data_IF_366026762279
#
_entry.id   IF_366026762279
#
_cell.length_a   1.000
_cell.length_b   1.000
_cell.length_c   1.000
_cell.angle_alpha   90.00
_cell.angle_beta   90.00
_cell.angle_gamma   90.00
#
_symmetry.space_group_name_H-M   'P 1'
#
loop_
_entity.id
_entity.type
_entity.pdbx_description
1 polymer ?
#
# COMPACT_ATOMS: atom_id res chain seq x y z
N UNK A 1 -7.63 15.36 -12.76
CA UNK A 1 -8.84 15.54 -12.97
C UNK A 1 -8.85 17.23 -12.34
N UNK A 2 -9.87 18.08 -13.60
CA UNK A 2 -9.85 19.18 -12.60
C UNK A 2 -11.65 19.37 -12.12
N UNK A 3 -11.62 20.04 -10.61
CA UNK A 3 -13.24 20.46 -10.62
C UNK A 3 -13.15 21.80 -10.59
N UNK A 4 -14.29 22.47 -10.93
CA UNK A 4 -14.57 23.87 -10.42
C UNK A 4 -14.82 24.25 -9.09
N UNK A 5 -13.89 25.32 -8.54
CA UNK A 5 -13.92 25.64 -7.33
C UNK A 5 -14.35 27.26 -7.56
N UNK A 6 -15.42 27.84 -6.71
CA UNK A 6 -15.42 29.18 -6.32
C UNK A 6 -14.53 29.23 -5.07
N UNK A 7 -13.82 30.71 -5.08
CA UNK A 7 -13.19 31.41 -3.61
C UNK A 7 -14.11 32.09 -3.43
N UNK A 8 -14.12 32.34 -2.13
CA UNK A 8 -14.66 33.63 -1.32
C UNK A 8 -13.99 34.11 -0.45
N UNK A 9 -13.45 35.02 -0.08
CA UNK A 9 -12.44 35.96 1.07
C UNK A 9 -13.35 37.27 1.06
N UNK A 10 -12.54 37.63 2.36
CA UNK A 10 -13.26 38.61 2.34
C UNK A 10 -13.02 39.90 1.78
N UNK A 11 -12.24 40.35 0.69
CA UNK A 11 -12.23 41.09 -0.53
C UNK A 11 -12.24 40.39 -2.07
N UNK A 12 -12.19 39.31 -2.09
CA UNK A 12 -12.13 38.97 -3.59
C UNK A 12 -13.06 37.36 -3.26
N UNK A 13 -13.92 37.42 -4.56
CA UNK A 13 -14.15 36.57 -5.08
C UNK A 13 -13.44 35.63 -6.36
N UNK A 14 -13.24 34.51 -6.79
CA UNK A 14 -12.36 34.25 -7.95
C UNK A 14 -13.27 32.77 -8.07
N UNK A 15 -13.62 32.84 -9.81
CA UNK A 15 -14.06 31.18 -10.05
C UNK A 15 -12.82 30.44 -10.40
N UNK A 16 -12.13 29.54 -10.03
CA UNK A 16 -10.96 28.53 -10.16
C UNK A 16 -11.37 27.36 -10.76
N UNK A 17 -10.32 26.55 -11.40
CA UNK A 17 -10.22 24.69 -11.02
C UNK A 17 -9.38 24.31 -10.32
N UNK A 18 -9.88 23.58 -9.50
CA UNK A 18 -8.86 22.87 -8.81
C UNK A 18 -8.57 21.69 -9.02
N UNK A 19 -7.21 21.11 -9.10
CA UNK A 19 -6.88 19.76 -9.83
C UNK A 19 -6.73 19.18 -8.68
N UNK A 20 -7.54 17.60 -9.15
CA UNK A 20 -7.98 16.43 -7.79
C UNK A 20 -6.95 15.49 -8.21
N UNK A 21 -6.15 14.97 -6.97
CA UNK A 21 -5.13 14.07 -7.66
C UNK A 21 -5.30 13.52 -5.88
N UNK A 22 -5.48 11.81 -6.27
CA UNK A 22 -5.55 10.93 -5.16
C UNK A 22 -4.90 10.44 -4.31
N UNK A 23 -2.99 10.92 -5.03
CA UNK A 23 -1.83 10.47 -4.99
C UNK A 23 -1.46 10.96 -3.38
N UNK A 24 -2.13 11.59 -2.90
CA UNK A 24 -1.13 11.61 -1.51
C UNK A 24 -1.85 12.72 -0.73
N UNK A 25 -1.41 12.80 1.16
CA UNK A 25 -1.97 12.95 2.05
C UNK A 25 -2.95 14.29 2.85
N UNK A 26 -2.01 15.35 1.59
CA UNK A 26 -2.32 16.50 2.06
C UNK A 26 -2.94 17.36 1.14
N UNK A 27 -3.96 18.35 1.50
CA UNK A 27 -4.43 19.72 -0.02
C UNK A 27 -3.35 20.35 0.25
N UNK A 28 -3.17 20.69 -1.40
CA UNK A 28 -2.00 22.24 -1.53
C UNK A 28 -2.67 23.26 -1.95
N UNK A 29 -1.90 24.69 -1.99
CA UNK A 29 -2.36 25.86 -2.69
C UNK A 29 -1.07 26.53 -3.25
N UNK A 30 -0.87 27.08 -3.75
CA UNK A 30 0.32 27.57 -4.41
C UNK A 30 0.28 29.26 -3.78
N UNK A 31 1.71 29.39 -3.33
CA UNK A 31 1.98 30.61 -2.59
C UNK A 31 1.47 31.73 -3.15
N UNK A 32 1.98 32.49 -4.71
CA UNK A 32 1.49 32.99 -5.08
C UNK A 32 -0.30 33.53 -5.48
N UNK A 33 -1.03 32.19 -5.57
CA UNK A 33 -1.69 32.24 -5.11
C UNK A 33 -2.71 32.46 -3.86
N UNK A 34 -1.83 32.21 -2.85
CA UNK A 34 -2.62 31.96 -1.69
C UNK A 34 -2.22 33.30 -1.21
N UNK A 35 -1.20 34.35 -1.45
CA UNK A 35 -0.78 35.94 -1.42
C UNK A 35 -1.47 36.38 -2.63
N UNK A 36 -2.29 36.54 -3.53
CA UNK A 36 -2.89 37.27 -4.32
C UNK A 36 -4.36 37.11 -3.36
N UNK A 37 -4.77 36.24 -2.98
CA UNK A 37 -5.98 36.10 -1.99
C UNK A 37 -6.17 36.65 -0.46
N UNK A 38 -5.22 36.94 -0.56
CA UNK A 38 -4.52 37.63 1.09
C UNK A 38 -5.09 36.84 1.98
N UNK A 39 -4.21 35.35 1.58
CA UNK A 39 -4.26 34.64 2.86
C UNK A 39 -3.69 34.55 3.92
N UNK A 40 -3.67 34.23 5.73
CA UNK A 40 -2.87 33.69 6.38
C UNK A 40 -1.87 32.81 6.75
N UNK A 41 -1.04 32.59 6.42
CA UNK A 41 -0.51 31.18 6.68
C UNK A 41 0.14 31.05 8.23
N UNK A 42 -0.27 29.49 8.84
CA UNK A 42 0.97 29.40 9.22
C UNK A 42 1.85 28.72 9.52
N UNK A 43 2.85 28.63 10.40
CA UNK A 43 4.30 28.38 10.35
C UNK A 43 3.76 26.86 10.81
N UNK A 44 4.37 25.96 10.54
CA UNK A 44 4.53 24.26 10.80
C UNK A 44 5.60 24.60 11.93
N UNK A 45 5.41 23.27 12.93
CA UNK A 45 5.88 23.70 13.73
C UNK A 45 7.11 22.67 13.78
N UNK A 46 7.32 21.60 12.43
CA UNK A 46 8.36 21.13 11.97
C UNK A 46 8.01 21.49 10.51
N UNK A 47 9.59 21.73 9.75
CA UNK A 47 9.61 21.75 8.22
C UNK A 47 8.95 19.97 7.97
N UNK A 48 8.40 19.99 6.70
CA UNK A 48 8.02 18.57 6.21
C UNK A 48 9.14 18.89 4.82
N UNK A 49 10.03 18.12 4.51
CA UNK A 49 11.13 17.74 3.70
C UNK A 49 10.18 17.12 2.29
N UNK A 50 10.45 17.38 1.72
CA UNK A 50 10.15 17.10 0.49
C UNK A 50 11.07 16.38 -0.72
N UNK A 51 11.08 15.03 -1.18
CA UNK A 51 11.47 14.14 -2.36
C UNK A 51 10.79 13.96 -3.27
N UNK A 52 11.68 13.83 -4.12
CA UNK A 52 10.81 12.76 -5.84
C UNK A 52 10.76 11.85 -5.92
N UNK A 53 10.19 11.73 -6.66
CA UNK A 53 9.50 9.78 -6.62
C UNK A 53 10.84 8.75 -7.08
N UNK A 54 11.96 9.86 -7.00
CA UNK A 54 13.90 9.12 -7.40
C UNK A 54 14.70 9.36 -5.81
N UNK A 55 13.71 9.41 -4.85
CA UNK A 55 14.21 9.82 -3.87
C UNK A 55 15.45 11.41 -3.65
N UNK A 56 15.30 12.16 -4.70
CA UNK A 56 16.67 13.31 -4.57
C UNK A 56 15.60 14.49 -3.95
N UNK A 57 16.13 15.58 -3.30
CA UNK A 57 15.45 16.46 -2.45
C UNK A 57 15.17 17.07 -3.78
N UNK A 58 13.69 17.52 -3.30
CA UNK A 58 12.88 18.79 -4.19
C UNK A 58 13.85 20.22 -4.19
N UNK A 59 13.78 20.72 -5.63
CA UNK A 59 14.74 22.06 -5.54
C UNK A 59 14.28 22.64 -5.25
N UNK A 60 12.50 22.39 -4.66
CA UNK A 60 11.93 23.98 -3.48
C UNK A 60 11.92 23.63 -2.05
N UNK A 61 12.62 23.28 -1.66
CA UNK A 61 13.12 22.63 -0.33
C UNK A 61 12.29 22.03 0.49
N UNK A 62 12.17 22.19 1.91
CA UNK A 62 11.06 22.01 3.20
C UNK A 62 10.04 22.63 3.04
N UNK A 63 8.68 22.11 2.92
CA UNK A 63 7.10 22.69 3.18
C UNK A 63 7.66 23.89 4.58
N UNK A 64 7.18 24.66 5.26
CA UNK A 64 7.33 25.54 6.37
C UNK A 64 5.93 26.09 7.08
N UNK A 65 5.04 26.07 5.91
CA UNK A 65 3.67 26.86 6.43
C UNK A 65 1.94 25.64 6.06
N UNK A 66 1.38 26.24 6.51
CA UNK A 66 0.42 25.48 6.25
C UNK A 66 -1.06 26.90 6.54
N UNK A 67 -2.47 26.46 5.72
CA UNK A 67 -3.61 27.54 6.18
C UNK A 67 -4.86 26.39 6.08
N UNK A 68 -5.41 27.30 6.84
CA UNK A 68 -7.12 26.17 6.90
C UNK A 68 -7.77 26.86 6.02
N UNK A 69 -8.25 26.58 5.55
CA UNK A 69 -9.97 26.75 4.37
C UNK A 69 -11.36 26.33 5.22
N UNK A 70 -12.36 26.95 4.68
CA UNK A 70 -13.59 26.09 4.82
C UNK A 70 -13.81 25.81 3.56
N UNK A 71 -13.98 24.45 3.13
CA UNK A 71 -14.30 23.95 2.24
C UNK A 71 -15.93 23.60 2.10
N UNK A 72 -16.65 24.09 1.81
CA UNK A 72 -18.08 23.52 1.17
C UNK A 72 -18.27 23.02 -0.39
N UNK A 73 -18.89 21.60 0.23
CA UNK A 73 -19.22 20.47 -1.40
C UNK A 73 -20.60 20.28 -0.78
N UNK A 74 -21.55 20.29 -1.62
CA UNK A 74 -23.13 19.36 -1.61
C UNK A 74 -23.70 20.52 -0.20
N UNK A 75 -22.98 21.44 -0.02
CA UNK A 75 -24.10 21.98 1.30
C UNK A 75 -23.27 21.47 2.33
N UNK A 76 -22.43 21.12 2.42
CA UNK A 76 -21.46 20.67 3.90
C UNK A 76 -20.44 21.52 4.05
N UNK A 77 -19.93 22.14 5.37
CA UNK A 77 -19.16 23.20 5.34
C UNK A 77 -18.10 22.24 6.09
N UNK A 78 -16.33 22.24 5.50
CA UNK A 78 -15.86 21.94 6.49
C UNK A 78 -14.30 22.83 6.68
N UNK A 79 -13.46 22.59 7.78
CA UNK A 79 -12.66 22.92 8.02
C UNK A 79 -11.36 22.35 7.45
N UNK A 80 -10.45 22.33 6.22
CA UNK A 80 -9.40 21.89 5.42
C UNK A 80 -7.87 22.53 6.41
N UNK A 81 -7.16 21.60 6.26
CA UNK A 81 -5.94 22.39 6.45
C UNK A 81 -5.14 21.86 4.51
N UNK A 82 -4.27 22.73 4.44
CA UNK A 82 -4.48 23.46 2.96
C UNK A 82 -2.15 23.11 3.69
N UNK A 83 -1.61 22.71 3.08
CA UNK A 83 0.10 22.88 3.11
C UNK A 83 0.05 23.58 1.93
N UNK A 84 1.17 24.73 1.95
CA UNK A 84 1.22 25.95 0.92
C UNK A 84 3.00 25.78 0.21
N UNK A 85 3.03 25.28 -1.16
CA UNK A 85 4.43 25.14 -1.81
C UNK A 85 3.93 24.95 -3.48
N UNK A 86 4.81 25.27 -4.32
CA UNK A 86 4.64 25.33 -5.48
C UNK A 86 4.44 23.95 -6.06
N UNK A 87 3.40 23.78 -6.68
CA UNK A 87 2.51 23.15 -7.95
C UNK A 87 2.34 23.25 -9.04
N UNK A 88 3.34 23.60 -9.55
CA UNK A 88 3.55 24.21 -11.08
C UNK A 88 2.67 25.04 -11.38
N UNK A 89 2.01 24.88 -12.48
CA UNK A 89 0.91 25.63 -13.10
C UNK A 89 -0.62 25.97 -12.49
N UNK A 90 -0.67 24.78 -11.36
CA UNK A 90 -2.01 24.68 -10.60
C UNK A 90 -1.65 25.92 -9.68
N UNK A 91 -3.28 26.34 -9.22
CA UNK A 91 -3.56 27.29 -8.27
C UNK A 91 -4.05 26.40 -6.80
N UNK A 92 -4.74 25.48 -7.05
CA UNK A 92 -5.00 24.00 -6.02
C UNK A 92 -4.75 22.80 -6.32
N UNK A 93 -4.63 22.24 -5.59
CA UNK A 93 -5.30 21.09 -5.04
C UNK A 93 -5.31 19.94 -4.30
N UNK A 94 -6.76 19.38 -4.55
CA UNK A 94 -7.50 19.16 -3.26
C UNK A 94 -7.02 17.49 -3.95
N UNK A 95 -6.67 16.18 -2.62
CA UNK A 95 -6.26 15.81 -2.34
C UNK A 95 -7.18 14.75 -1.37
N UNK A 96 -6.10 13.38 -1.02
CA UNK A 96 -6.98 12.55 0.05
C UNK A 96 -7.99 13.23 0.96
N UNK A 97 -7.48 14.12 1.94
CA UNK A 97 -8.39 14.65 2.69
C UNK A 97 -9.74 15.41 2.17
N UNK A 98 -9.45 15.75 1.25
CA UNK A 98 -10.73 16.28 0.50
C UNK A 98 -11.82 15.39 0.17
N UNK A 99 -11.10 14.59 -0.79
CA UNK A 99 -11.92 13.17 -1.17
C UNK A 99 -12.59 12.57 -0.13
N UNK A 100 -11.90 12.20 1.12
CA UNK A 100 -12.38 11.45 1.95
C UNK A 100 -13.50 11.91 2.72
N UNK A 101 -13.12 13.28 3.06
CA UNK A 101 -14.65 14.41 3.32
C UNK A 101 -15.60 14.42 2.84
N UNK A 102 -15.62 14.70 1.44
CA UNK A 102 -16.46 14.83 1.05
C UNK A 102 -17.21 13.29 -0.42
N UNK A 103 -16.77 12.44 -0.61
CA UNK A 103 -17.31 11.41 -1.03
C UNK A 103 -17.55 11.73 -2.42
N UNK A 104 -16.93 12.53 -3.72
CA UNK A 104 -17.84 12.80 -4.46
C UNK A 104 -17.91 11.78 -5.05
N UNK A 105 -18.96 11.29 -6.56
CA UNK A 105 -18.98 10.33 -7.49
C UNK A 105 -18.63 10.66 -8.31
N UNK A 106 -17.51 9.72 -8.87
CA UNK A 106 -16.47 9.54 -9.99
C UNK A 106 -17.40 9.15 -11.40
N UNK A 107 -17.99 9.98 -12.34
CA UNK A 107 -18.48 8.79 -13.95
C UNK A 107 -16.81 8.78 -14.12
N UNK A 108 -17.08 8.07 -14.75
CA UNK A 108 -15.32 7.41 -14.65
C UNK A 108 -15.33 7.40 -16.33
N UNK A 109 -16.34 6.90 -17.10
CA UNK A 109 -16.53 6.99 -18.90
C UNK A 109 -16.25 8.31 -19.26
N UNK A 110 -16.36 9.70 -18.50
CA UNK A 110 -16.68 11.28 -18.88
C UNK A 110 -15.39 12.06 -18.21
N UNK A 111 -14.56 11.85 -17.43
CA UNK A 111 -13.98 11.83 -16.58
C UNK A 111 -14.51 13.16 -16.00
N UNK A 112 -15.95 13.14 -15.67
CA UNK A 112 -16.68 14.20 -14.88
C UNK A 112 -16.43 13.51 -13.46
N UNK A 113 -16.45 13.88 -12.24
CA UNK A 113 -16.85 14.19 -11.35
C UNK A 113 -18.53 14.18 -11.73
N UNK A 114 -19.35 13.71 -11.02
CA UNK A 114 -20.62 13.77 -10.86
C UNK A 114 -20.93 15.02 -9.55
N UNK A 115 -20.46 15.85 -9.34
CA UNK A 115 -20.62 16.95 -8.49
C UNK A 115 -21.63 17.33 -9.11
N UNK A 116 -23.53 16.93 -8.57
CA UNK A 116 -24.17 17.63 -9.45
C UNK A 116 -24.18 19.16 -9.00
N UNK A 117 -24.33 19.68 -9.79
CA UNK A 117 -24.17 21.43 -9.78
C UNK A 117 -24.45 22.02 -8.36
N UNK A 118 -23.16 22.10 -8.01
CA UNK A 118 -22.75 23.06 -6.69
C UNK A 118 -21.27 23.59 -7.05
N UNK A 119 -20.66 24.51 -7.03
CA UNK A 119 -19.38 24.97 -7.24
C UNK A 119 -19.08 24.63 -5.92
N UNK A 120 -17.50 23.71 -5.80
CA UNK A 120 -17.04 23.98 -4.54
C UNK A 120 -16.41 25.30 -4.13
N UNK A 121 -17.03 25.59 -3.03
CA UNK A 121 -17.27 27.14 -2.33
C UNK A 121 -15.39 27.14 -1.29
N UNK A 122 -14.50 27.58 -1.36
CA UNK A 122 -13.40 28.19 -0.56
C UNK A 122 -13.28 29.09 0.29
N UNK A 123 -13.57 29.30 1.26
CA UNK A 123 -14.08 30.38 1.95
C UNK A 123 -12.67 30.17 3.18
N UNK A 124 -12.01 31.99 3.67
CA UNK A 124 -10.70 32.13 4.47
C UNK A 124 -11.82 32.30 5.61
N UNK A 125 -11.10 31.65 6.58
CA UNK A 125 -11.23 31.63 8.24
C UNK A 125 -10.52 32.90 9.06
N UNK A 126 -9.16 33.11 8.77
CA UNK A 126 -8.68 34.24 9.21
C UNK A 126 -7.67 35.41 8.66
N UNK A 127 -7.47 36.52 8.64
CA UNK A 127 -6.42 37.48 8.16
C UNK A 127 -4.82 36.91 7.63
N UNK A 128 -4.58 37.58 6.62
CA UNK A 128 -3.40 37.06 6.16
C UNK A 128 -2.10 37.47 6.71
N UNK A 129 -0.96 35.93 5.91
CA UNK A 129 0.64 35.82 5.89
C UNK A 129 0.80 34.99 5.96
N UNK A 130 2.25 34.86 4.70
CA UNK A 130 2.26 33.65 3.72
C UNK A 130 3.69 32.88 3.98
N UNK A 131 4.20 31.98 3.05
CA UNK A 131 4.61 31.92 2.13
C UNK A 131 4.86 30.00 2.00
N UNK A 132 5.05 29.45 1.01
CA UNK A 132 4.95 27.91 0.60
C UNK A 132 5.39 27.69 -0.73
N UNK A 133 5.17 26.60 -0.32
CA UNK A 133 5.58 25.56 -1.68
C UNK A 133 5.73 24.24 -2.32
N UNK A 134 5.14 23.57 -3.19
CA UNK A 134 4.90 22.24 -3.34
C UNK A 134 5.02 21.41 -4.39
N UNK A 135 5.09 20.19 -4.70
CA UNK A 135 4.88 19.42 -5.92
C UNK A 135 4.86 17.97 -4.92
N UNK A 136 4.21 17.51 -5.85
CA UNK A 136 3.82 16.14 -5.25
C UNK A 136 4.53 15.03 -4.88
N UNK A 137 4.98 15.01 -4.01
CA UNK A 137 6.25 13.95 -3.51
C UNK A 137 5.96 14.03 -1.70
N UNK A 138 7.12 12.76 -1.68
CA UNK A 138 7.41 12.26 -0.63
C UNK A 138 8.33 12.55 0.56
N UNK A 139 7.90 12.78 1.71
CA UNK A 139 9.06 12.61 2.88
C UNK A 139 9.76 11.19 3.05
N UNK A 140 10.91 11.17 3.55
CA UNK A 140 11.91 9.97 4.07
C UNK A 140 11.27 9.64 5.03
N UNK A 141 10.72 10.03 6.01
CA UNK A 141 9.59 9.03 7.46
C UNK A 141 8.28 9.28 6.71
N UNK A 142 7.95 10.12 5.57
CA UNK A 142 6.61 10.03 4.94
C UNK A 142 6.45 8.10 4.24
N UNK A 143 7.89 8.16 3.43
CA UNK A 143 8.23 7.00 2.72
C UNK A 143 7.75 5.94 3.46
N UNK A 144 8.14 5.54 4.59
CA UNK A 144 7.95 4.46 5.02
C UNK A 144 6.50 4.62 5.72
N UNK A 145 5.87 5.73 6.16
CA UNK A 145 4.45 6.27 6.47
C UNK A 145 3.32 5.87 4.91
N UNK A 146 4.24 6.48 3.79
CA UNK A 146 3.15 5.63 2.90
C UNK A 146 2.96 4.41 2.25
N UNK A 147 4.90 3.65 2.42
CA UNK A 147 5.05 2.41 1.82
C UNK A 147 3.92 1.76 2.81
N UNK A 148 3.60 2.10 4.45
CA UNK A 148 2.80 1.57 5.09
C UNK A 148 1.07 1.60 4.63
N UNK A 149 1.14 3.26 4.07
CA UNK A 149 -0.43 3.66 3.76
C UNK A 149 -0.88 3.34 2.25
N UNK A 150 0.30 2.74 1.57
CA UNK A 150 0.18 2.34 0.26
C UNK A 150 -0.08 0.62 0.14
N UNK A 151 0.52 0.12 1.41
CA UNK A 151 0.31 -0.98 2.20
C UNK A 151 -1.12 -1.34 2.70
N UNK A 152 -1.34 -0.20 3.09
CA UNK A 152 -2.89 0.06 3.70
C UNK A 152 -3.67 0.55 2.49
N UNK A 153 -3.59 1.45 2.18
CA UNK A 153 -4.54 1.95 1.48
C UNK A 153 -5.30 1.70 -0.02
N UNK A 154 -3.71 1.35 -0.42
CA UNK A 154 -4.00 0.91 -1.99
C UNK A 154 -3.72 -0.64 -2.24
N UNK A 155 -4.17 -1.22 -1.28
CA UNK A 155 -4.65 -2.67 -1.30
C UNK A 155 -5.91 -2.76 -1.18
N UNK A 156 -6.59 -3.75 -2.13
CA UNK A 156 -7.71 -3.85 -2.08
C UNK A 156 -8.57 -4.21 -0.41
N UNK A 157 -7.50 -4.44 0.42
CA UNK A 157 -7.88 -4.13 1.80
C UNK A 157 -7.88 -3.14 2.88
N UNK A 158 -7.73 -1.87 2.07
CA UNK A 158 -8.12 -0.48 2.60
C UNK A 158 -9.38 -0.56 1.97
N UNK A 159 -9.87 -0.33 1.31
CA UNK A 159 -11.10 -0.21 0.25
C UNK A 159 -12.17 -1.60 1.28
N UNK A 160 -11.75 -2.60 1.31
CA UNK A 160 -12.62 -3.29 2.58
C UNK A 160 -13.19 -2.97 3.69
N UNK A 161 -12.02 -2.77 4.21
CA UNK A 161 -11.57 -2.08 6.15
C UNK A 161 -12.35 -0.89 6.17
N UNK A 162 -12.48 -0.29 4.86
CA UNK A 162 -13.12 0.93 4.96
C UNK A 162 -14.66 1.08 4.70
N UNK A 163 -14.97 0.03 4.08
CA UNK A 163 -16.54 -0.47 3.90
C UNK A 163 -16.45 -0.86 4.88
N UNK A 164 -16.24 -1.56 5.89
CA UNK A 164 -15.89 -2.12 6.98
C UNK A 164 -16.67 -1.05 8.37
N UNK A 165 -15.71 -0.27 8.01
CA UNK A 165 -15.59 0.97 9.07
C UNK A 165 -16.65 1.77 9.04
N UNK A 166 -17.81 2.20 7.60
CA UNK A 166 -18.36 2.91 7.13
C UNK A 166 -19.49 1.74 7.83
N UNK A 167 -19.62 0.51 7.98
CA UNK A 167 -20.57 -0.24 8.40
C UNK A 167 -20.75 -0.01 9.72
N UNK A 168 -20.10 0.68 10.44
CA UNK A 168 -20.24 0.65 11.91
C UNK A 168 -20.11 -0.36 12.93
N UNK A 169 -19.33 -1.51 12.77
CA UNK A 169 -19.21 -2.35 13.09
C UNK A 169 -17.60 -2.92 14.03
N UNK A 170 -17.34 -2.57 14.97
CA UNK A 170 -16.75 -3.45 16.18
C UNK A 170 -16.02 -4.65 15.05
N UNK A 171 -14.72 -5.11 15.61
CA UNK A 171 -14.20 -6.05 14.85
C UNK A 171 -15.39 -7.64 15.00
N UNK A 172 -16.31 -7.90 14.49
CA UNK A 172 -17.02 -9.03 14.25
C UNK A 172 -16.10 -10.04 13.14
N UNK A 173 -15.96 -11.00 13.86
CA UNK A 173 -14.90 -12.29 13.94
C UNK A 173 -15.93 -12.15 12.06
N UNK A 174 -15.15 -12.61 11.13
CA UNK A 174 -15.78 -12.26 9.87
C UNK A 174 -16.30 -14.23 9.63
N UNK A 175 -17.65 -14.19 9.82
CA UNK A 175 -18.60 -15.05 9.63
C UNK A 175 -17.76 -16.30 8.14
N UNK A 176 -17.43 -16.92 8.12
CA UNK A 176 -17.35 -17.93 6.74
C UNK A 176 -18.83 -17.85 6.28
N UNK A 177 -19.13 -17.77 5.12
CA UNK A 177 -20.70 -17.66 4.72
C UNK A 177 -20.73 -19.83 4.42
N UNK A 178 -22.17 -19.95 4.80
CA UNK A 178 -22.41 -20.98 4.74
C UNK A 178 -22.38 -22.25 3.60
N UNK A 179 -22.30 -21.12 2.35
CA UNK A 179 -22.25 -22.05 1.06
C UNK A 179 -20.67 -23.00 1.40
N UNK A 180 -19.53 -21.91 1.35
CA UNK A 180 -18.32 -22.45 1.95
C UNK A 180 -17.69 -23.47 2.63
N UNK A 181 -18.92 -23.72 3.41
CA UNK A 181 -18.66 -24.58 4.96
C UNK A 181 -17.75 -25.91 5.00
N UNK A 182 -17.74 -26.42 3.90
CA UNK A 182 -17.34 -27.66 3.12
C UNK A 182 -15.82 -27.36 3.12
N UNK A 183 -15.48 -26.39 2.47
CA UNK A 183 -13.88 -25.69 3.14
C UNK A 183 -13.57 -24.98 4.10
N UNK A 184 -14.27 -25.14 5.29
CA UNK A 184 -13.42 -23.93 6.16
C UNK A 184 -12.16 -24.98 6.99
N UNK A 185 -11.70 -25.83 6.10
CA UNK A 185 -10.25 -25.90 6.88
C UNK A 185 -9.49 -24.86 6.26
N UNK A 186 -9.56 -24.37 5.24
CA UNK A 186 -8.86 -23.48 4.21
C UNK A 186 -8.36 -22.08 5.30
N UNK A 187 -9.35 -21.86 6.14
CA UNK A 187 -9.77 -20.64 6.97
C UNK A 187 -9.30 -21.16 8.26
N UNK A 188 -8.43 -21.98 8.53
CA UNK A 188 -7.65 -22.58 10.32
C UNK A 188 -6.14 -22.25 9.86
N UNK A 189 -5.74 -21.72 11.18
CA UNK A 189 -4.50 -21.72 11.12
C UNK A 189 -3.54 -23.34 11.18
N UNK A 190 -4.19 -23.85 11.57
CA UNK A 190 -3.61 -25.27 11.37
C UNK A 190 -3.14 -25.93 9.75
N UNK A 191 -4.08 -25.53 9.02
CA UNK A 191 -3.80 -25.70 7.73
C UNK A 191 -2.51 -24.76 6.85
N UNK A 192 -2.10 -24.02 7.40
CA UNK A 192 -0.99 -23.27 7.37
C UNK A 192 0.11 -23.45 7.79
N UNK A 193 0.08 -24.85 8.68
CA UNK A 193 1.62 -25.30 9.21
C UNK A 193 2.13 -26.41 8.08
N UNK A 194 2.40 -26.11 7.00
CA UNK A 194 2.87 -27.31 6.12
C UNK A 194 3.95 -26.42 5.31
N UNK A 195 4.86 -26.79 5.62
CA UNK A 195 6.18 -26.80 4.71
C UNK A 195 5.73 -26.49 3.31
N UNK A 196 6.14 -25.30 2.14
CA UNK A 196 5.54 -25.27 1.02
C UNK A 196 6.68 -26.44 -0.27
N UNK A 197 5.94 -26.91 -1.23
CA UNK A 197 6.82 -27.79 -1.86
C UNK A 197 7.71 -27.17 -2.81
N UNK A 198 8.36 -27.88 -3.26
CA UNK A 198 9.42 -27.14 -4.63
C UNK A 198 8.46 -26.80 -5.52
N UNK A 199 8.26 -25.77 -6.52
CA UNK A 199 8.18 -25.68 -7.86
C UNK A 199 9.19 -24.70 -9.05
N UNK A 200 8.66 -25.04 -9.97
CA UNK A 200 8.90 -24.45 -10.96
C UNK A 200 9.64 -22.34 -10.94
N UNK A 201 8.77 -22.07 -10.03
CA UNK A 201 9.07 -20.37 -9.45
C UNK A 201 9.50 -20.46 -8.56
N UNK A 202 10.60 -21.20 -8.17
CA UNK A 202 11.29 -21.07 -6.22
C UNK A 202 12.21 -19.62 -6.87
N UNK A 203 12.24 -19.05 -5.47
CA UNK A 203 12.54 -17.61 -5.50
C UNK A 203 14.04 -17.44 -6.16
N UNK A 204 14.67 -17.39 -6.90
CA UNK A 204 15.83 -17.21 -7.35
C UNK A 204 16.30 -15.84 -6.84
N UNK A 205 17.84 -16.02 -6.09
CA UNK A 205 18.58 -14.49 -6.00
C UNK A 205 19.64 -13.99 -6.74
N UNK A 206 19.78 -14.22 -7.90
CA UNK A 206 20.68 -13.76 -8.54
C UNK A 206 21.28 -12.65 -8.43
N UNK A 207 22.70 -12.55 -8.06
CA UNK A 207 23.77 -11.67 -8.00
C UNK A 207 24.35 -10.93 -9.38
N UNK A 208 24.77 -9.85 -9.25
CA UNK A 208 25.49 -9.01 -10.21
C UNK A 208 27.18 -9.70 -10.14
N UNK A 209 27.50 -9.32 -11.07
CA UNK A 209 29.04 -10.21 -11.15
C UNK A 209 30.13 -9.39 -10.53
N UNK A 210 29.35 -8.33 -9.93
CA UNK A 210 30.25 -7.48 -9.06
C UNK A 210 29.61 -7.73 -7.31
N UNK A 211 29.57 -8.45 -7.12
CA UNK A 211 28.77 -8.87 -5.95
C UNK A 211 30.04 -9.13 -4.65
N UNK A 212 29.95 -9.00 -3.88
CA UNK A 212 31.08 -9.84 -2.55
C UNK A 212 31.53 -10.85 -2.43
N UNK A 213 32.45 -11.53 -2.20
CA UNK A 213 31.97 -13.03 -1.48
C UNK A 213 31.45 -12.86 -0.63
N UNK A 214 30.93 -11.98 0.17
CA UNK A 214 31.02 -12.33 2.15
C UNK A 214 30.11 -10.31 2.32
N UNK A 215 28.94 -10.66 2.65
CA UNK A 215 28.57 -9.50 3.24
C UNK A 215 28.63 -8.96 4.83
N UNK A 216 29.02 -8.88 5.49
CA UNK A 216 28.75 -8.55 7.10
C UNK A 216 28.33 -7.64 7.79
N UNK A 217 27.71 -8.26 8.79
CA UNK A 217 26.56 -7.40 9.11
C UNK A 217 26.71 -6.91 10.97
N UNK A 218 26.06 -6.25 11.13
CA UNK A 218 26.46 -5.77 12.84
C UNK A 218 25.00 -6.09 13.25
N UNK A 219 24.90 -6.77 14.83
CA UNK A 219 23.70 -7.00 15.08
C UNK A 219 23.36 -6.02 16.11
N UNK A 220 22.05 -5.38 15.55
CA UNK A 220 21.34 -4.19 16.49
C UNK A 220 20.77 -4.87 17.77
N UNK A 221 21.32 -3.98 18.85
CA UNK A 221 20.51 -3.79 20.17
C UNK A 221 18.90 -3.85 20.17
N UNK A 222 18.53 -5.09 20.90
CA UNK A 222 17.50 -5.04 21.07
C UNK A 222 16.86 -4.97 22.56
N UNK A 223 15.73 -4.09 22.93
CA UNK A 223 14.99 -3.86 24.12
C UNK A 223 14.69 -5.53 24.63
N UNK A 224 14.76 -5.82 26.16
CA UNK A 224 13.80 -7.12 26.67
C UNK A 224 12.94 -7.72 26.34
N UNK A 225 11.41 -6.42 25.51
CA UNK A 225 10.55 -7.29 24.82
C UNK A 225 11.22 -7.65 23.64
N UNK A 226 11.53 -7.02 22.54
CA UNK A 226 11.97 -7.56 21.16
C UNK A 226 12.89 -8.66 21.37
N UNK A 227 13.75 -8.83 22.49
CA UNK A 227 14.61 -10.37 22.89
C UNK A 227 13.54 -11.33 22.99
N UNK A 228 12.44 -11.76 23.58
CA UNK A 228 11.66 -12.63 23.75
C UNK A 228 10.78 -12.42 22.30
N UNK A 229 10.67 -11.99 21.77
CA UNK A 229 9.49 -11.64 20.90
C UNK A 229 10.69 -12.66 19.25
N UNK A 230 11.71 -11.92 19.83
CA UNK A 230 13.01 -12.47 18.78
C UNK A 230 13.31 -14.56 18.99
N UNK A 231 12.90 -14.31 20.54
CA UNK A 231 13.28 -15.84 20.47
C UNK A 231 12.03 -16.89 20.15
N UNK A 232 10.84 -16.47 20.22
CA UNK A 232 9.92 -16.93 20.02
C UNK A 232 9.59 -17.34 17.84
N UNK A 233 9.92 -16.01 17.82
CA UNK A 233 10.06 -15.92 16.00
C UNK A 233 10.96 -17.26 15.72
N UNK A 234 12.34 -16.93 16.18
CA UNK A 234 13.28 -17.92 15.48
C UNK A 234 12.62 -19.53 16.06
N UNK A 235 12.04 -19.94 17.01
CA UNK A 235 11.65 -21.11 17.88
C UNK A 235 10.08 -21.85 16.38
N UNK A 236 9.69 -20.74 16.40
CA UNK A 236 8.08 -20.91 15.42
C UNK A 236 9.09 -21.09 13.80
N UNK A 237 9.52 -20.38 13.38
CA UNK A 237 10.04 -20.09 12.32
C UNK A 237 10.89 -21.35 11.82
N UNK A 238 11.45 -22.34 12.66
CA UNK A 238 12.93 -23.24 13.00
C UNK A 238 11.88 -24.37 13.04
N UNK A 239 10.75 -24.60 13.70
CA UNK A 239 9.59 -25.90 13.99
C UNK A 239 9.00 -25.75 12.32
N UNK A 240 8.85 -24.77 11.79
CA UNK A 240 8.10 -24.79 10.80
C UNK A 240 8.82 -25.34 9.07
N UNK A 241 10.34 -25.21 9.78
CA UNK A 241 11.32 -25.66 8.83
C UNK A 241 11.74 -24.28 7.48
N UNK A 242 11.29 -23.28 8.20
CA UNK A 242 11.10 -21.94 7.15
C UNK A 242 12.55 -21.21 6.81
N UNK A 243 13.48 -21.49 8.32
CA UNK A 243 14.69 -21.22 8.76
C UNK A 243 15.38 -22.82 9.49
N UNK A 244 16.61 -22.81 9.13
CA UNK A 244 17.89 -23.44 9.45
C UNK A 244 19.11 -22.94 9.88
N UNK A 245 19.82 -22.94 10.48
CA UNK A 245 21.54 -22.69 10.88
C UNK A 245 22.03 -22.48 9.81
N UNK A 246 22.93 -21.67 9.83
CA UNK A 246 23.64 -21.39 8.22
C UNK A 246 25.22 -21.34 8.87
N UNK A 247 26.06 -21.06 7.82
CA UNK A 247 27.46 -20.80 7.73
C UNK A 247 27.96 -20.17 6.91
N UNK A 248 26.73 -18.91 5.87
CA UNK A 248 27.19 -18.63 5.21
C UNK A 248 28.01 -17.38 5.42
N UNK A 249 28.77 -16.93 4.61
CA UNK A 249 29.58 -15.61 4.36
C UNK A 249 28.21 -14.41 4.55
N UNK A 250 27.22 -14.60 3.67
CA UNK A 250 26.20 -13.35 4.24
C UNK A 250 25.65 -13.36 5.17
N UNK A 251 25.18 -12.28 5.56
CA UNK A 251 24.45 -12.02 6.60
C UNK A 251 23.92 -10.35 6.41
N UNK A 252 22.42 -10.51 7.01
CA UNK A 252 21.37 -9.30 7.03
C UNK A 252 21.11 -9.11 8.60
N UNK A 253 21.16 -7.98 8.73
CA UNK A 253 20.37 -7.55 10.03
C UNK A 253 19.16 -8.17 10.30
N UNK A 254 18.95 -8.04 11.67
CA UNK A 254 17.49 -8.35 12.00
C UNK A 254 16.93 -7.61 13.02
N UNK A 255 16.06 -6.85 12.63
CA UNK A 255 15.13 -6.38 14.24
C UNK A 255 13.46 -6.09 13.66
N UNK A 256 13.13 -5.42 14.43
CA UNK A 256 11.73 -4.95 15.16
C UNK A 256 10.98 -4.00 14.53
N UNK A 257 10.15 -3.91 13.89
CA UNK A 257 9.50 -2.41 13.86
C UNK A 257 7.94 -2.64 14.70
N UNK A 258 7.71 -2.13 14.91
CA UNK A 258 6.30 -1.88 15.87
C UNK A 258 4.80 -1.21 14.80
N UNK A 259 4.00 -2.22 14.85
CA UNK A 259 2.82 -1.72 14.21
C UNK A 259 1.99 -0.96 14.87
N UNK A 260 1.03 -0.25 14.27
CA UNK A 260 -0.12 0.82 14.83
C UNK A 260 -0.60 0.31 15.80
N UNK A 261 -0.85 -1.07 16.37
CA UNK A 261 -1.44 -1.84 17.08
C UNK A 261 -0.98 -2.35 18.52
N UNK A 262 0.73 -1.89 18.18
CA UNK A 262 1.92 -2.24 18.98
C UNK A 262 2.28 -3.61 18.95
N UNK A 263 1.96 -4.41 18.01
CA UNK A 263 2.38 -5.56 17.81
C UNK A 263 4.05 -5.41 17.12
N UNK A 264 4.96 -6.60 17.71
CA UNK A 264 6.29 -6.34 16.91
C UNK A 264 6.01 -7.12 15.24
N UNK A 265 6.46 -6.40 14.42
CA UNK A 265 6.95 -7.00 13.17
C UNK A 265 8.22 -7.24 12.73
N UNK A 266 8.70 -9.07 12.63
CA UNK A 266 10.51 -8.72 12.40
C UNK A 266 10.72 -9.07 10.93
N UNK A 267 11.41 -7.65 10.83
CA UNK A 267 12.36 -7.74 9.80
C UNK A 267 13.55 -7.82 9.27
N UNK A 268 14.40 -8.28 8.51
CA UNK A 268 15.49 -9.04 7.81
C UNK A 268 15.69 -7.68 7.29
N UNK A 269 16.72 -6.91 7.45
CA UNK A 269 17.89 -5.54 6.48
C UNK A 269 17.89 -6.05 5.26
N UNK A 270 17.78 -6.45 3.93
CA UNK A 270 18.11 -6.60 2.98
C UNK A 270 18.67 -5.95 1.96
N UNK A 271 18.34 -4.50 2.55
CA UNK A 271 19.24 -3.54 1.65
C UNK A 271 20.43 -3.52 0.45
N UNK A 272 21.17 -4.15 1.48
CA UNK A 272 22.57 -4.22 1.16
C UNK A 272 22.38 -5.37 0.14
N UNK A 273 21.66 -6.53 0.54
CA UNK A 273 21.79 -7.75 -0.56
C UNK A 273 20.94 -7.60 -1.37
N UNK A 274 19.81 -6.71 -1.62
CA UNK A 274 18.96 -5.99 -2.57
C UNK A 274 19.84 -5.00 -3.83
N UNK A 275 21.49 -4.14 -3.42
CA UNK A 275 21.82 -3.76 -3.84
C UNK A 275 22.43 -4.61 -5.42
N UNK A 276 23.55 -5.59 -4.57
CA UNK A 276 23.91 -6.75 -5.60
C UNK A 276 22.79 -7.81 -6.22
N UNK A 277 21.73 -7.54 -5.86
CA UNK A 277 20.64 -8.01 -6.43
C UNK A 277 20.46 -8.13 -8.14
N UNK A 278 20.06 -8.88 -9.10
CA UNK A 278 19.41 -8.58 -10.42
C UNK A 278 18.24 -8.24 -10.40
N UNK A 279 17.77 -7.22 -10.36
CA UNK A 279 15.95 -7.10 -10.67
C UNK A 279 15.27 -7.44 -11.67
N UNK A 280 14.47 -8.15 -11.12
CA UNK A 280 13.62 -8.97 -11.60
C UNK A 280 12.62 -8.00 -11.83
N UNK A 281 12.24 -8.06 -13.39
CA UNK A 281 11.24 -6.77 -14.31
C UNK A 281 10.14 -7.34 -14.44
N UNK A 282 9.35 -8.52 -14.10
CA UNK A 282 7.84 -8.76 -14.25
C UNK A 282 7.11 -7.81 -13.64
N UNK A 283 6.14 -7.36 -14.73
CA UNK A 283 5.36 -6.38 -14.20
C UNK A 283 4.53 -6.77 -12.99
N UNK A 284 4.39 -5.60 -12.13
CA UNK A 284 3.23 -5.87 -11.48
C UNK A 284 1.99 -5.04 -12.17
N UNK A 285 0.45 -5.51 -11.67
CA UNK A 285 -0.50 -5.03 -12.31
C UNK A 285 -0.71 -3.42 -11.52
N UNK A 286 -0.96 -2.53 -12.67
CA UNK A 286 -1.48 -1.21 -12.45
C UNK A 286 -3.27 -1.22 -11.37
N UNK A 287 -2.99 -0.38 -10.44
CA UNK A 287 -4.15 -0.64 -9.60
C UNK A 287 -5.60 -0.38 -10.43
N UNK A 288 -5.27 0.95 -11.04
CA UNK A 288 -6.29 1.64 -12.00
C UNK A 288 -7.03 0.49 -12.68
N UNK A 289 -5.96 -0.43 -13.67
CA UNK A 289 -6.92 -1.52 -14.16
C UNK A 289 -7.05 -2.53 -13.83
N UNK A 290 -6.75 -2.80 -12.35
CA UNK A 290 -7.76 -3.92 -11.57
C UNK A 290 -8.68 -2.84 -11.63
N UNK A 291 -9.30 -1.57 -11.10
CA UNK A 291 -10.68 -1.22 -10.55
C UNK A 291 -11.40 -1.18 -11.98
N UNK A 292 -10.34 -0.60 -13.06
CA UNK A 292 -11.44 -0.37 -14.06
C UNK A 292 -11.85 -1.78 -14.70
N UNK A 293 -10.92 -2.72 -14.70
CA UNK A 293 -11.74 -4.34 -15.01
C UNK A 293 -12.92 -4.48 -14.16
N UNK A 294 -13.26 -4.49 -12.77
CA UNK A 294 -14.26 -4.24 -11.87
C UNK A 294 -15.56 -3.58 -12.41
N UNK A 295 -15.39 -2.60 -12.87
CA UNK A 295 -16.57 -1.96 -13.37
C UNK A 295 -17.52 -2.77 -14.17
N UNK A 296 -19.04 -1.94 -13.33
CA UNK A 296 -20.15 -2.77 -14.02
C UNK A 296 -20.59 -3.93 -13.20
N UNK A 297 -19.23 -4.68 -12.04
CA UNK A 297 -19.44 -5.58 -10.82
C UNK A 297 -20.46 -5.17 -10.14
N UNK A 298 -21.34 -6.39 -9.64
CA UNK A 298 -22.64 -5.99 -8.35
C UNK A 298 -22.08 -6.79 -7.28
N UNK A 299 -21.67 -8.07 -7.48
CA UNK A 299 -21.31 -9.31 -6.32
C UNK A 299 -19.89 -8.91 -6.62
N UNK A 300 -18.66 -9.05 -5.12
CA UNK A 300 -17.53 -8.80 -4.57
C UNK A 300 -17.65 -9.92 -3.78
N UNK A 301 -15.87 -10.73 -3.53
CA UNK A 301 -15.30 -11.33 -2.79
C UNK A 301 -14.15 -11.36 -3.00
N UNK A 302 -13.42 -10.87 -1.21
CA UNK A 302 -11.96 -10.69 -1.02
C UNK A 302 -11.64 -11.73 -0.25
N UNK A 303 -9.98 -11.98 -1.05
CA UNK A 303 -9.77 -13.02 -0.56
C UNK A 303 -8.15 -12.76 0.25
N UNK A 304 -7.71 -12.86 1.29
CA UNK A 304 -6.40 -12.23 1.53
C UNK A 304 -5.55 -13.67 1.61
N UNK A 305 -4.40 -14.07 0.98
CA UNK A 305 -3.77 -14.98 1.29
C UNK A 305 -2.79 -14.94 2.80
N UNK A 306 -2.80 -15.64 3.74
CA UNK A 306 -2.24 -15.31 4.32
C UNK A 306 -0.69 -15.93 4.11
N UNK A 307 0.41 -15.34 5.15
CA UNK A 307 1.94 -15.91 5.05
C UNK A 307 2.20 -15.84 3.09
N UNK A 308 1.54 -15.29 2.46
CA UNK A 308 1.59 -15.65 0.93
C UNK A 308 2.83 -15.90 0.38
N UNK A 309 4.28 -14.71 1.11
CA UNK A 309 5.50 -15.73 0.61
C UNK A 309 6.33 -16.47 1.08
N UNK A 310 5.96 -17.27 2.43
CA UNK A 310 6.53 -17.87 3.07
C UNK A 310 5.51 -19.39 2.22
N UNK A 311 4.62 -19.20 1.63
CA UNK A 311 4.42 -20.63 0.20
C UNK A 311 5.29 -20.79 -0.72
N UNK A 312 6.52 -20.07 -0.55
CA UNK A 312 7.52 -19.78 -2.20
C UNK A 312 8.67 -20.36 -1.53
N UNK A 313 9.21 -21.60 -2.09
CA UNK A 313 10.67 -21.94 -1.00
C UNK A 313 11.74 -20.76 -2.57
N UNK A 314 13.04 -20.29 -1.35
CA UNK A 314 13.60 -20.22 -1.95
C UNK A 314 14.49 -21.27 -2.61
N UNK A 315 14.90 -20.87 -3.99
CA UNK A 315 15.34 -21.52 -4.93
C UNK A 315 16.55 -22.67 -4.45
N UNK A 316 16.72 -23.85 -4.67
CA UNK A 316 17.99 -24.75 -4.15
C UNK A 316 19.29 -24.28 -4.28
N UNK A 317 20.25 -23.87 -3.18
CA UNK A 317 21.61 -22.93 -3.46
C UNK A 317 21.56 -21.81 -3.47
N UNK A 318 20.04 -21.25 -3.01
CA UNK A 318 20.21 -19.59 -3.02
C UNK A 318 20.11 -19.35 -1.75
N UNK A 319 19.34 -20.13 -0.57
CA UNK A 319 19.08 -19.97 0.47
C UNK A 319 20.20 -19.03 1.26
N UNK A 320 21.13 -19.35 1.11
CA UNK A 320 22.63 -18.78 1.86
C UNK A 320 22.32 -17.32 1.92
N UNK A 321 22.11 -16.83 0.69
CA UNK A 321 22.57 -15.51 0.22
C UNK A 321 21.67 -14.64 1.13
N UNK A 322 20.17 -15.04 1.60
CA UNK A 322 19.05 -14.36 2.30
C UNK A 322 19.66 -14.74 3.53
N UNK A 323 21.02 -14.94 4.63
CA UNK A 323 21.27 -15.36 5.37
C UNK A 323 21.18 -14.15 6.34
N UNK A 324 20.59 -14.55 7.80
CA UNK A 324 20.52 -13.34 8.69
C UNK A 324 21.36 -13.14 9.75
N UNK A 325 21.24 -12.54 10.31
CA UNK A 325 21.98 -12.49 11.87
C UNK A 325 21.82 -11.86 13.34
N UNK A 326 21.54 -13.04 13.76
CA UNK A 326 20.75 -12.53 15.09
C UNK A 326 21.89 -12.52 16.42
N UNK A 327 21.53 -12.41 17.72
CA UNK A 327 22.41 -12.85 19.23
C UNK A 327 21.62 -14.11 18.98
N UNK A 328 21.03 -14.91 19.03
CA UNK A 328 20.62 -16.82 19.11
C UNK A 328 21.95 -17.37 17.49
N UNK A 329 22.19 -16.78 16.98
CA UNK A 329 23.39 -17.29 15.52
C UNK A 329 22.86 -16.83 14.63
N UNK A 330 23.09 -17.18 13.52
CA UNK A 330 23.32 -16.94 11.93
C UNK A 330 22.16 -18.20 11.61
N UNK A 331 21.02 -17.20 10.47
CA UNK A 331 19.80 -18.50 10.29
C UNK A 331 19.85 -18.13 8.81
N UNK A 332 19.53 -18.98 7.92
CA UNK A 332 19.15 -18.89 6.40
C UNK A 332 17.69 -19.64 6.28
N UNK A 333 17.07 -18.52 5.44
CA UNK A 333 15.65 -18.79 5.15
C UNK A 333 15.48 -19.92 4.08
N UNK A 334 14.76 -20.92 4.07
CA UNK A 334 14.49 -22.08 3.21
C UNK A 334 12.57 -21.66 2.05
N UNK A 335 12.39 -20.55 2.58
CA UNK A 335 11.25 -19.80 1.91
C UNK A 335 11.27 -18.15 2.06
N UNK A 336 10.62 -17.78 1.06
CA UNK A 336 10.64 -16.28 1.16
C UNK A 336 10.27 -15.39 2.38
N UNK A 337 11.04 -14.60 2.84
CA UNK A 337 10.51 -13.18 3.38
C UNK A 337 10.55 -11.79 3.35
N UNK A 338 9.80 -11.12 4.17
CA UNK A 338 9.84 -10.14 3.48
C UNK A 338 11.39 -9.20 3.07
N UNK A 339 10.93 -8.50 2.52
CA UNK A 339 12.14 -7.58 2.29
C UNK A 339 13.50 -7.80 0.94
N UNK A 340 13.21 -9.12 0.25
CA UNK A 340 13.89 -9.60 -0.76
C UNK A 340 13.19 -8.82 -1.74
N UNK A 341 13.90 -7.72 -2.84
CA UNK A 341 13.48 -6.89 -3.66
C UNK A 341 12.73 -7.93 -4.32
N UNK A 342 13.36 -8.87 -5.09
CA UNK A 342 12.09 -9.77 -6.38
C UNK A 342 10.81 -10.63 -5.62
N UNK A 343 10.80 -10.60 -4.45
CA UNK A 343 9.97 -11.41 -3.78
C UNK A 343 8.85 -11.02 -4.75
N UNK A 344 8.30 -9.34 -4.70
CA UNK A 344 6.76 -9.30 -5.10
C UNK A 344 6.63 -9.88 -6.80
N UNK A 345 7.62 -9.62 -7.27
CA UNK A 345 7.98 -9.96 -8.72
C UNK A 345 7.49 -11.62 -8.81
N UNK A 346 8.46 -12.07 -8.30
CA UNK A 346 7.98 -13.72 -7.92
C UNK A 346 6.94 -14.48 -7.56
N UNK A 347 6.54 -13.75 -6.60
CA UNK A 347 4.76 -14.03 -6.13
C UNK A 347 3.95 -13.80 -6.82
N UNK A 348 4.11 -12.25 -7.79
CA UNK A 348 3.33 -11.83 -8.63
C UNK A 348 2.92 -12.98 -10.01
N UNK A 349 4.53 -13.60 -10.14
CA UNK A 349 4.36 -14.63 -11.81
C UNK A 349 3.87 -15.71 -11.36
N UNK A 350 3.86 -16.06 -10.01
CA UNK A 350 3.39 -17.63 -9.39
C UNK A 350 1.95 -17.23 -9.97
N UNK A 351 1.36 -16.31 -9.15
CA UNK A 351 -0.02 -15.91 -9.00
C UNK A 351 -0.75 -15.60 -10.38
N UNK A 352 -0.13 -15.11 -10.89
CA UNK A 352 -0.65 -15.13 -12.58
C UNK A 352 -0.81 -16.64 -13.16
N UNK A 353 0.25 -17.54 -12.97
CA UNK A 353 0.13 -18.64 -13.55
C UNK A 353 -1.08 -19.45 -12.80
N UNK A 354 -1.09 -19.62 -11.53
CA UNK A 354 -2.33 -20.52 -10.49
C UNK A 354 -3.35 -19.79 -11.34
N UNK A 355 -3.34 -18.77 -11.66
CA UNK A 355 -4.90 -18.44 -11.40
C UNK A 355 -5.08 -17.94 -13.26
N UNK A 356 -4.10 -18.18 -14.26
CA UNK A 356 -4.66 -18.02 -15.11
C UNK A 356 -5.99 -19.04 -15.94
N UNK A 357 -5.67 -20.28 -15.89
CA UNK A 357 -7.50 -21.07 -15.87
C UNK A 357 -8.12 -21.16 -15.16
N UNK A 358 -8.73 -19.92 -14.42
CA UNK A 358 -9.91 -19.61 -13.73
C UNK A 358 -10.48 -18.47 -14.43
N UNK A 359 -8.99 -17.48 -14.71
CA UNK A 359 -9.73 -16.49 -15.24
C UNK A 359 -9.61 -16.62 -16.55
N UNK A 360 -9.38 -16.82 -17.55
CA UNK A 360 -9.78 -18.27 -18.80
C UNK A 360 -10.57 -18.31 -18.94
N UNK A 361 -11.17 -19.22 -18.07
CA UNK A 361 -12.76 -19.73 -17.92
C UNK A 361 -13.77 -18.84 -17.61
N UNK A 362 -13.56 -18.05 -16.54
CA UNK A 362 -14.52 -17.10 -15.76
C UNK A 362 -15.04 -15.87 -16.44
N UNK A 363 -13.82 -15.07 -17.12
CA UNK A 363 -13.73 -13.79 -17.70
C UNK A 363 -14.93 -13.53 -18.69
N UNK A 364 -14.93 -14.46 -19.74
CA UNK A 364 -16.19 -14.67 -20.75
C UNK A 364 -17.44 -14.66 -19.98
N UNK A 365 -17.23 -14.81 -18.99
CA UNK A 365 -19.00 -15.15 -18.22
C UNK A 365 -19.36 -14.29 -17.03
N UNK A 366 -18.14 -13.05 -17.61
CA UNK A 366 -18.87 -11.99 -16.48
C UNK A 366 -18.74 -12.17 -15.07
N UNK A 367 -17.49 -12.78 -14.84
CA UNK A 367 -16.70 -13.06 -13.53
C UNK A 367 -15.55 -12.64 -13.73
N UNK A 368 -14.85 -11.56 -13.09
CA UNK A 368 -13.60 -11.43 -13.15
C UNK A 368 -12.74 -11.85 -12.13
N UNK A 369 -11.44 -11.66 -11.90
CA UNK A 369 -10.70 -11.61 -10.49
C UNK A 369 -9.37 -11.02 -10.84
N UNK A 370 -9.24 -10.25 -9.85
CA UNK A 370 -8.32 -9.69 -9.96
C UNK A 370 -7.13 -9.72 -8.69
N UNK A 371 -5.85 -9.79 -9.16
CA UNK A 371 -4.77 -10.63 -8.06
C UNK A 371 -4.19 -9.22 -8.13
N UNK A 372 -3.31 -8.82 -6.72
CA UNK A 372 -2.43 -8.06 -6.46
C UNK A 372 -1.72 -8.33 -5.51
N UNK A 373 -0.75 -8.70 -5.60
CA UNK A 373 0.37 -9.80 -4.61
C UNK A 373 -0.56 -11.02 -3.69
N UNK A 374 -0.59 -10.40 -2.06
CA UNK A 374 -1.56 -11.82 -1.37
C UNK A 374 -3.07 -11.32 -1.65
N UNK A 375 -3.84 -10.12 -2.23
CA UNK A 375 -4.69 -9.94 -2.32
C UNK A 375 -5.63 -10.43 -3.87
N UNK A 376 -6.80 -11.25 -3.67
CA UNK A 376 -7.50 -12.50 -4.67
C UNK A 376 -8.71 -11.00 -4.23
N UNK A 377 -9.18 -10.68 -5.75
CA UNK A 377 -10.42 -10.03 -5.88
C UNK A 377 -11.66 -10.53 -6.74
N UNK A 378 -12.71 -11.23 -6.69
CA UNK A 378 -13.65 -11.44 -7.50
C UNK A 378 -14.71 -10.29 -7.11
N UNK A 379 -15.13 -10.04 -8.83
CA UNK A 379 -15.96 -9.21 -9.56
C UNK A 379 -17.11 -9.66 -10.15
N UNK A 380 -18.03 -10.23 -9.70
CA UNK A 380 -19.12 -10.63 -11.05
C UNK A 380 -20.58 -9.56 -11.21
N UNK A 381 -20.66 -9.48 -12.74
CA UNK A 381 -21.43 -8.54 -13.10
C UNK A 381 -23.12 -9.49 -13.38
N UNK A 382 -22.68 -11.02 -13.61
CA UNK A 382 -24.15 -11.85 -13.88
C UNK A 382 -24.64 -12.32 -12.83
N UNK A 383 -24.35 -13.41 -12.00
CA UNK A 383 -25.35 -13.54 -10.77
C UNK A 383 -24.78 -14.20 -9.80
N UNK A 384 -25.32 -14.60 -8.38
CA UNK A 384 -24.66 -14.97 -7.37
C UNK A 384 -24.21 -16.57 -7.55
N UNK A 385 -24.99 -17.65 -8.31
CA UNK A 385 -24.22 -18.55 -8.35
C UNK A 385 -23.01 -19.06 -9.10
N UNK A 386 -22.69 -17.97 -10.11
CA UNK A 386 -21.72 -18.05 -10.92
C UNK A 386 -20.85 -17.50 -10.23
N UNK A 387 -20.73 -16.44 -9.42
CA UNK A 387 -19.60 -16.10 -8.58
C UNK A 387 -19.31 -16.83 -7.33
N UNK A 388 -19.90 -17.46 -6.49
CA UNK A 388 -20.08 -18.73 -5.61
C UNK A 388 -19.58 -19.48 -6.44
N UNK A 389 -19.46 -20.27 -7.83
CA UNK A 389 -18.98 -21.12 -8.33
C UNK A 389 -17.31 -20.98 -8.69
N UNK A 390 -17.32 -19.71 -8.95
CA UNK A 390 -15.78 -19.08 -9.04
C UNK A 390 -14.98 -19.12 -7.98
N UNK A 391 -15.99 -18.58 -6.93
CA UNK A 391 -14.83 -18.62 -5.13
C UNK A 391 -14.46 -19.86 -4.81
N UNK A 392 -15.73 -20.86 -5.33
CA UNK A 392 -15.49 -22.25 -4.44
C UNK A 392 -14.28 -22.97 -5.80
N UNK A 393 -13.77 -22.39 -6.76
CA UNK A 393 -12.71 -23.30 -7.44
C UNK A 393 -11.53 -22.31 -7.33
N UNK A 394 -11.48 -20.95 -6.77
CA UNK A 394 -10.34 -20.68 -6.51
C UNK A 394 -9.68 -21.10 -4.93
N UNK A 395 -11.16 -21.14 -4.18
CA UNK A 395 -10.77 -21.69 -2.79
C UNK A 395 -10.24 -22.99 -2.62
N UNK A 396 -10.34 -23.95 -3.62
CA UNK A 396 -10.27 -25.75 -4.17
C UNK A 396 -8.59 -25.48 -5.02
N UNK A 397 -8.53 -24.32 -5.18
CA UNK A 397 -6.50 -24.43 -5.73
C UNK A 397 -5.92 -24.37 -4.65
N UNK A 398 -6.60 -23.95 -3.83
CA UNK A 398 -5.70 -23.70 -2.30
C UNK A 398 -5.19 -24.81 -1.45
N UNK A 399 -6.29 -26.01 -1.51
CA UNK A 399 -6.45 -27.18 -0.79
C UNK A 399 -5.21 -28.09 -1.50
#
# INVERSE_FOLDING_TARGET
MHVPVSIRTRYFMADKKALVDSGATDNFIHPAFAKRLGLTMTLLEKPKQIYNIDNTTNKSGSITHSLELKVTTKGIEKVMRFLVTNIGNEDILLRYPWLATFEPKFGWKDTIIETQALPIIITSTVPVDSRLVIAGLQTHEDKEAILRELEENTTIRGIATELAIQAGEGKKKVEIPAVYNHLQRLFSEEALQRFPPSRPWDHAIDLKPDAPDAIPCKIYPMTPAEDKALEEFIREQYAKGYIRPSKSPYASPFFFIKKRDGKLRPVQDYRCLNSYTIKNQYPLPLIADLTNNFAGAHIFTKLDIRWGYNNVQIKEGDEYKAAFKTKYGLWEPTVMFFGLCNSPSTFQAMMDWIFRPIIDKWEPLGTKVGKYMNDVAIATSTNLDDHVKCVTEILELAM
#
